data_IF_104592510227
#
_entry.id   IF_104592510227
#
_cell.length_a   1.000
_cell.length_b   1.000
_cell.length_c   1.000
_cell.angle_alpha   90.00
_cell.angle_beta   90.00
_cell.angle_gamma   90.00
#
_symmetry.space_group_name_H-M   'P 1'
#
loop_
_entity.id
_entity.type
_entity.pdbx_description
1 polymer ?
#
# COMPACT_ATOMS: atom_id res chain seq x y z
N UNK A 1 19.12 -0.03 -14.14
CA UNK A 1 17.65 -0.28 -15.34
C UNK A 1 16.79 0.42 -14.56
N UNK A 2 16.13 0.82 -15.87
CA UNK A 2 14.79 1.61 -15.95
C UNK A 2 13.43 0.59 -15.34
N UNK A 3 12.34 1.06 -14.56
CA UNK A 3 11.14 0.46 -14.76
C UNK A 3 9.81 0.86 -14.60
N UNK A 4 9.28 0.62 -15.32
CA UNK A 4 7.81 1.56 -15.53
C UNK A 4 7.09 0.82 -14.63
N UNK A 5 6.04 1.41 -14.28
CA UNK A 5 4.86 0.73 -14.13
C UNK A 5 3.29 1.85 -13.98
N UNK A 6 2.21 1.10 -14.58
CA UNK A 6 0.85 1.63 -14.20
C UNK A 6 -0.17 0.76 -13.48
N UNK A 7 -0.88 1.40 -12.74
CA UNK A 7 -1.69 1.19 -12.10
C UNK A 7 -3.29 1.83 -12.15
N UNK A 8 -4.41 0.71 -12.55
CA UNK A 8 -5.56 1.61 -12.94
C UNK A 8 -6.59 1.14 -12.02
N UNK A 9 -7.11 2.14 -11.14
CA UNK A 9 -8.28 1.71 -10.60
C UNK A 9 -9.65 2.17 -10.92
N UNK A 10 -11.02 1.27 -10.43
CA UNK A 10 -12.17 1.19 -10.94
C UNK A 10 -12.83 1.45 -9.39
N UNK A 11 -13.66 2.83 -9.30
CA UNK A 11 -14.65 2.60 -7.97
C UNK A 11 -15.73 3.26 -7.90
N UNK A 12 -16.72 2.51 -8.01
CA UNK A 12 -18.14 2.90 -8.09
C UNK A 12 -18.63 4.17 -9.51
N UNK A 13 -17.84 3.71 -10.18
CA UNK A 13 -17.79 4.90 -11.48
C UNK A 13 -16.89 6.09 -11.62
N UNK A 14 -16.12 6.06 -10.66
CA UNK A 14 -14.92 7.12 -10.74
C UNK A 14 -13.54 5.83 -11.28
N UNK A 15 -12.87 6.53 -12.46
CA UNK A 15 -11.48 5.68 -12.94
C UNK A 15 -10.69 6.45 -12.70
N UNK A 16 -9.56 6.14 -11.78
CA UNK A 16 -7.87 6.77 -11.38
C UNK A 16 -7.24 5.86 -12.46
N UNK A 17 -6.16 6.72 -12.74
CA UNK A 17 -4.87 6.06 -12.80
C UNK A 17 -3.64 6.20 -12.38
N UNK A 18 -2.63 6.26 -12.14
CA UNK A 18 -1.05 6.29 -11.48
C UNK A 18 0.02 5.26 -12.30
N UNK A 19 0.84 6.66 -12.91
CA UNK A 19 1.98 5.70 -13.58
C UNK A 19 3.40 6.21 -12.65
N UNK A 20 3.98 5.27 -12.95
CA UNK A 20 5.31 5.14 -12.43
C UNK A 20 6.47 4.89 -12.90
N UNK A 21 7.80 5.76 -12.89
CA UNK A 21 8.78 5.23 -13.59
C UNK A 21 10.45 5.89 -12.54
N UNK A 22 11.24 4.68 -12.37
CA UNK A 22 11.98 4.70 -11.60
C UNK A 22 13.59 4.43 -11.80
N UNK A 23 14.41 4.41 -11.81
CA UNK A 23 16.08 4.43 -12.09
C UNK A 23 16.65 4.32 -10.73
N UNK A 24 17.06 3.13 -11.28
CA UNK A 24 18.29 2.56 -10.07
C UNK A 24 20.16 2.91 -9.96
N UNK A 25 20.34 4.07 -9.18
CA UNK A 25 21.36 4.35 -9.12
C UNK A 25 22.65 4.19 -7.64
N UNK A 26 23.09 2.99 -8.41
CA UNK A 26 23.74 2.02 -7.27
C UNK A 26 22.90 1.82 -6.28
N UNK A 27 22.82 1.81 -5.34
CA UNK A 27 21.94 1.99 -3.41
C UNK A 27 20.58 2.45 -3.78
N UNK A 28 20.57 3.53 -4.50
CA UNK A 28 19.85 4.40 -4.57
C UNK A 28 18.73 4.68 -5.87
N UNK A 29 17.60 4.29 -5.68
CA UNK A 29 16.71 4.41 -6.65
C UNK A 29 15.93 6.03 -6.50
N UNK A 30 15.70 6.69 -8.29
CA UNK A 30 14.83 8.10 -8.01
C UNK A 30 13.24 7.18 -8.88
N UNK A 31 12.56 7.80 -8.22
CA UNK A 31 11.14 7.49 -8.16
C UNK A 31 10.46 9.07 -8.39
N UNK A 32 9.95 8.97 -9.90
CA UNK A 32 8.69 9.76 -10.32
C UNK A 32 7.22 9.21 -10.25
N UNK A 33 6.14 9.70 -9.30
CA UNK A 33 5.01 9.41 -9.73
C UNK A 33 3.63 10.59 -10.29
N UNK A 34 3.22 10.17 -11.05
CA UNK A 34 2.14 10.89 -11.34
C UNK A 34 0.57 10.24 -11.56
N UNK A 35 -0.13 11.09 -11.48
CA UNK A 35 -1.90 10.47 -11.10
C UNK A 35 -2.14 11.40 -12.46
N UNK A 36 -3.70 10.99 -13.24
CA UNK A 36 -4.75 11.12 -14.10
C UNK A 36 -4.83 12.97 -13.69
N UNK A 37 -4.95 13.15 -12.89
CA UNK A 37 -4.62 14.60 -12.28
C UNK A 37 -3.92 15.69 -13.00
N UNK A 38 -2.37 15.31 -13.53
CA UNK A 38 -1.53 15.76 -14.02
C UNK A 38 -1.91 16.01 -15.69
N UNK A 39 -3.13 15.41 -15.97
CA UNK A 39 -3.24 15.80 -17.51
C UNK A 39 -5.05 16.03 -17.87
N UNK A 40 -5.73 16.18 -16.95
CA UNK A 40 -7.30 16.38 -16.64
C UNK A 40 -7.22 18.07 -17.29
N UNK A 41 -6.50 18.35 -17.29
CA UNK A 41 -6.80 20.20 -17.70
C UNK A 41 -5.49 20.68 -18.79
N UNK A 42 -5.24 19.33 -19.59
CA UNK A 42 -3.78 19.84 -20.00
C UNK A 42 -2.57 19.23 -19.28
N UNK A 43 -0.93 19.46 -19.38
CA UNK A 43 -0.14 19.27 -18.70
C UNK A 43 0.04 20.02 -17.59
N UNK A 44 0.16 19.49 -16.34
CA UNK A 44 0.39 19.86 -14.67
C UNK A 44 1.13 19.09 -13.98
N UNK A 45 1.34 20.00 -13.19
CA UNK A 45 2.38 19.32 -11.98
C UNK A 45 1.59 18.77 -11.05
N UNK A 46 0.44 18.75 -11.64
CA UNK A 46 -0.72 18.34 -10.52
C UNK A 46 -0.80 16.55 -10.43
N UNK A 47 -0.65 16.15 -9.44
CA UNK A 47 -0.80 14.47 -9.01
C UNK A 47 1.08 14.47 -9.54
N UNK A 48 1.83 15.29 -9.29
CA UNK A 48 3.60 14.80 -9.50
C UNK A 48 3.68 14.59 -8.20
N UNK A 49 4.38 13.29 -7.99
CA UNK A 49 5.72 12.71 -6.69
C UNK A 49 6.72 12.82 -7.12
N UNK A 50 7.73 13.03 -6.45
CA UNK A 50 9.53 12.57 -6.71
C UNK A 50 10.15 12.08 -5.32
N UNK A 51 10.78 11.12 -5.24
CA UNK A 51 11.11 10.21 -4.63
C UNK A 51 12.55 9.84 -4.74
N UNK A 52 13.24 9.79 -3.46
CA UNK A 52 14.33 8.86 -3.31
C UNK A 52 14.81 7.97 -2.43
N UNK A 53 14.80 6.95 -2.69
CA UNK A 53 14.91 5.42 -1.87
C UNK A 53 16.01 5.10 -1.29
N UNK A 54 16.47 4.25 -0.62
CA UNK A 54 17.05 3.49 -0.66
C UNK A 54 16.84 1.96 -0.18
N UNK A 55 16.43 0.97 -0.69
CA UNK A 55 15.24 -0.09 -0.51
C UNK A 55 16.01 -0.55 0.74
N UNK A 56 14.50 -1.05 1.52
CA UNK A 56 14.83 -1.40 2.98
C UNK A 56 15.56 -0.47 3.81
N UNK A 57 15.63 0.88 3.64
CA UNK A 57 16.82 1.82 4.89
C UNK A 57 15.73 3.38 4.97
N UNK A 58 15.49 4.08 3.70
CA UNK A 58 14.48 4.93 3.52
C UNK A 58 13.86 5.28 2.73
N UNK A 59 12.98 5.90 2.62
CA UNK A 59 12.44 6.42 1.44
C UNK A 59 12.36 8.35 1.85
N UNK A 60 12.48 9.36 0.66
CA UNK A 60 12.33 10.60 0.88
C UNK A 60 11.39 10.79 -0.16
N UNK A 61 9.87 11.20 0.07
CA UNK A 61 9.22 11.60 -1.09
C UNK A 61 8.60 13.24 -0.78
N UNK A 62 8.63 13.63 -2.13
CA UNK A 62 8.62 15.01 -2.21
C UNK A 62 6.83 15.02 -3.01
N UNK A 63 5.75 15.25 -2.15
CA UNK A 63 4.81 15.64 -2.89
C UNK A 63 5.01 17.54 -4.03
N UNK A 64 4.88 17.43 -5.00
CA UNK A 64 5.13 18.96 -6.10
C UNK A 64 4.32 19.68 -5.76
N UNK A 65 2.60 19.50 -6.17
CA UNK A 65 1.44 20.79 -5.66
C UNK A 65 1.53 21.04 -4.23
N UNK A 66 1.72 19.95 -2.98
CA UNK A 66 1.66 20.22 -1.96
C UNK A 66 2.49 20.85 -1.88
N UNK A 67 3.64 20.97 -1.97
CA UNK A 67 5.41 21.46 -1.44
C UNK A 67 5.08 20.57 -0.46
N UNK A 68 5.08 19.46 0.05
CA UNK A 68 5.34 18.62 1.58
C UNK A 68 6.36 17.57 0.65
N UNK A 69 6.90 17.40 2.11
CA UNK A 69 7.65 16.49 2.13
C UNK A 69 7.23 15.13 3.31
N UNK A 70 7.15 14.31 2.48
CA UNK A 70 7.43 12.49 3.58
C UNK A 70 8.48 12.33 3.70
N UNK A 71 9.18 11.99 5.16
CA UNK A 71 10.27 10.79 5.24
C UNK A 71 9.50 9.51 5.98
N UNK A 72 10.51 8.16 5.40
CA UNK A 72 10.52 7.09 5.99
C UNK A 72 11.63 6.35 6.42
N UNK A 73 11.91 6.09 7.44
CA UNK A 73 12.99 5.23 7.85
C UNK A 73 12.70 4.04 8.18
N UNK A 74 13.19 2.94 7.77
CA UNK A 74 13.46 1.39 8.01
C UNK A 74 14.18 1.15 8.53
N UNK A 75 14.33 0.53 9.82
CA UNK A 75 15.34 -0.48 10.61
C UNK A 75 15.14 -1.93 11.24
N UNK A 76 15.74 -2.74 11.10
CA UNK A 76 16.04 -4.28 10.86
C UNK A 76 16.82 -4.52 13.02
N UNK A 77 16.28 -4.66 13.92
CA UNK A 77 17.02 -4.93 15.06
C UNK A 77 16.89 -6.78 15.71
N UNK A 78 17.56 -6.94 16.36
CA UNK A 78 17.56 -8.58 16.96
C UNK A 78 16.94 -7.99 18.15
N UNK A 79 15.48 -8.69 18.79
CA UNK A 79 15.38 -8.87 20.20
C UNK A 79 15.30 -10.18 20.22
N UNK A 80 16.29 -11.13 21.20
CA UNK A 80 16.13 -12.19 21.28
C UNK A 80 16.18 -13.14 20.46
N UNK A 81 17.05 -12.81 19.41
CA UNK A 81 17.75 -13.26 18.25
C UNK A 81 16.52 -13.31 17.20
N UNK A 82 15.49 -12.67 17.54
CA UNK A 82 14.02 -12.55 16.58
C UNK A 82 14.37 -10.73 15.48
N UNK A 83 13.71 -11.20 14.43
CA UNK A 83 14.18 -9.85 13.88
C UNK A 83 12.82 -8.95 14.33
N UNK A 84 13.11 -8.18 15.13
CA UNK A 84 12.32 -6.16 14.90
C UNK A 84 12.01 -5.64 14.02
N UNK A 85 11.33 -5.14 12.77
CA UNK A 85 11.29 -4.46 11.90
C UNK A 85 10.86 -3.26 12.32
N UNK A 86 11.05 -1.95 12.40
CA UNK A 86 10.87 -0.57 12.89
C UNK A 86 10.72 0.17 11.56
N UNK A 87 9.37 1.08 11.31
CA UNK A 87 9.19 2.02 10.40
C UNK A 87 8.96 3.16 11.25
N UNK A 88 10.09 4.18 10.63
CA UNK A 88 9.33 5.86 11.47
C UNK A 88 9.18 6.13 10.14
N UNK A 89 7.75 7.51 9.86
CA UNK A 89 6.96 7.88 9.06
C UNK A 89 6.29 9.43 9.34
N UNK A 90 7.24 10.54 8.74
CA UNK A 90 6.72 12.19 9.25
C UNK A 90 6.72 12.54 8.28
N UNK A 91 5.14 13.03 8.24
CA UNK A 91 4.47 14.36 6.93
C UNK A 91 5.09 15.84 7.12
N UNK A 92 5.06 16.18 7.20
CA UNK A 92 5.83 17.60 7.00
C UNK A 92 5.16 18.76 7.00
N UNK A 93 3.95 18.54 6.46
CA UNK A 93 2.63 19.43 5.96
C UNK A 93 1.63 19.04 6.99
N UNK A 94 1.32 17.83 7.49
CA UNK A 94 0.48 17.06 8.02
C UNK A 94 1.02 17.44 9.99
N UNK A 95 2.84 17.92 9.48
CA UNK A 95 2.82 17.66 11.11
C UNK A 95 3.00 16.21 11.91
N UNK A 96 2.57 14.99 11.15
CA UNK A 96 2.28 13.93 11.37
C UNK A 96 3.28 12.78 11.55
N UNK A 97 3.58 12.02 12.80
CA UNK A 97 4.42 10.86 12.70
C UNK A 97 3.86 9.89 13.07
N UNK A 98 4.65 8.68 12.71
CA UNK A 98 3.76 7.43 12.82
C UNK A 98 5.41 6.49 12.64
N UNK A 99 4.81 5.46 13.73
CA UNK A 99 5.49 4.53 13.86
C UNK A 99 5.11 3.38 14.21
N UNK A 100 5.63 2.29 13.13
CA UNK A 100 5.57 1.20 13.07
C UNK A 100 6.52 -0.05 13.58
N UNK A 101 6.06 -0.87 14.16
CA UNK A 101 6.74 -1.89 14.85
C UNK A 101 6.49 -3.48 14.57
N UNK A 102 6.90 -4.41 13.96
CA UNK A 102 6.56 -5.72 13.93
C UNK A 102 7.71 -6.69 14.35
N UNK A 103 7.45 -7.87 14.97
CA UNK A 103 7.83 -8.36 15.87
C UNK A 103 7.56 -10.55 15.18
N UNK A 104 8.70 -10.86 14.52
CA UNK A 104 8.74 -12.13 14.05
C UNK A 104 8.74 -13.36 15.23
N UNK A 105 7.95 -13.66 16.19
CA UNK A 105 8.07 -14.69 16.78
C UNK A 105 8.74 -16.03 16.66
N UNK A 106 8.17 -16.46 15.30
CA UNK A 106 8.47 -17.51 14.59
C UNK A 106 7.58 -17.82 13.57
N UNK A 107 8.30 -18.63 12.84
CA UNK A 107 7.25 -18.32 11.49
C UNK A 107 6.23 -18.26 10.81
N UNK A 108 5.09 -19.36 11.90
CA UNK A 108 3.64 -19.20 12.17
C UNK A 108 2.95 -17.60 12.89
N UNK A 109 4.05 -16.81 13.80
CA UNK A 109 3.66 -16.02 15.09
C UNK A 109 3.99 -14.86 14.63
N UNK A 110 3.49 -14.02 14.57
CA UNK A 110 3.82 -11.97 14.35
C UNK A 110 3.29 -10.90 14.97
N UNK A 111 3.74 -10.64 15.49
CA UNK A 111 3.33 -9.26 16.51
C UNK A 111 3.27 -7.78 15.71
N UNK A 112 2.71 -7.30 15.82
CA UNK A 112 2.92 -5.80 15.03
C UNK A 112 2.29 -4.58 15.61
N UNK A 113 2.70 -3.80 15.92
CA UNK A 113 2.14 -2.11 16.36
C UNK A 113 2.26 -1.32 15.28
N UNK A 114 1.14 -0.73 15.32
CA UNK A 114 0.91 0.58 14.59
C UNK A 114 0.62 1.74 15.84
N UNK A 115 1.50 3.33 15.62
CA UNK A 115 1.03 4.34 16.36
C UNK A 115 1.77 5.63 16.13
N UNK A 116 0.31 6.44 16.00
CA UNK A 116 0.61 7.89 15.26
C UNK A 116 0.61 8.69 16.95
N UNK A 117 1.86 9.48 16.66
CA UNK A 117 2.97 10.13 17.93
C UNK A 117 2.01 11.07 18.27
N UNK A 118 1.76 11.05 19.52
CA UNK A 118 0.79 12.28 20.36
C UNK A 118 -0.66 12.37 20.19
N UNK A 119 -1.12 10.87 19.52
CA UNK A 119 -2.38 10.79 19.82
C UNK A 119 -2.91 9.57 20.73
N UNK A 120 -4.19 8.68 20.67
CA UNK A 120 -4.56 7.72 21.28
C UNK A 120 -4.53 6.81 20.23
N UNK A 121 -4.25 6.40 18.66
CA UNK A 121 -4.45 5.68 17.73
C UNK A 121 -3.09 5.01 18.00
N UNK A 122 -3.57 3.94 18.32
CA UNK A 122 -2.61 2.60 18.40
C UNK A 122 -3.32 1.80 17.74
N UNK A 123 -2.77 0.96 17.25
CA UNK A 123 -3.54 -0.62 16.99
C UNK A 123 -2.22 -1.74 17.17
N UNK A 124 -2.95 -2.88 17.74
CA UNK A 124 -1.82 -3.68 18.32
C UNK A 124 -2.24 -5.39 17.43
N UNK A 125 -1.92 -5.71 16.34
CA UNK A 125 -2.12 -7.09 15.51
C UNK A 125 -1.57 -8.30 15.95
N UNK A 126 -1.72 -9.53 16.24
CA UNK A 126 -1.23 -10.53 16.21
C UNK A 126 -1.99 -11.46 14.58
N UNK A 127 -0.69 -11.95 13.95
CA UNK A 127 -0.90 -12.51 13.29
C UNK A 127 -0.58 -14.49 13.30
N UNK A 128 -1.37 -15.32 12.79
CA UNK A 128 -1.19 -16.54 13.11
C UNK A 128 -0.99 -16.91 11.40
N UNK A 129 0.09 -17.38 10.89
CA UNK A 129 -0.63 -18.25 9.61
C UNK A 129 -0.31 -19.62 9.70
N UNK A 130 -0.72 -20.25 9.29
CA UNK A 130 -1.24 -21.42 9.17
C UNK A 130 -0.67 -22.18 7.71
N UNK A 131 0.91 -22.34 8.47
CA UNK A 131 2.10 -22.58 6.69
C UNK A 131 1.81 -21.61 5.94
N UNK A 132 1.84 -21.71 4.18
CA UNK A 132 1.25 -21.38 3.54
C UNK A 132 -0.15 -20.98 3.01
N UNK A 133 -0.99 -21.63 3.77
CA UNK A 133 -2.13 -21.50 3.17
C UNK A 133 -3.16 -20.55 3.79
N UNK A 134 -2.77 -20.03 5.02
CA UNK A 134 -4.10 -19.00 5.72
C UNK A 134 -3.61 -18.16 6.78
N UNK A 135 -3.77 -17.02 6.81
CA UNK A 135 -3.43 -16.33 7.84
C UNK A 135 -4.92 -15.97 9.05
N UNK A 136 -4.48 -15.53 9.96
CA UNK A 136 -5.53 -15.29 10.87
C UNK A 136 -5.02 -14.14 11.36
N UNK A 137 -5.50 -13.04 11.23
CA UNK A 137 -5.22 -11.39 11.88
C UNK A 137 -6.17 -10.49 12.96
N UNK A 138 -6.17 -10.77 14.14
CA UNK A 138 -7.36 -10.77 15.24
C UNK A 138 -6.09 -8.63 15.15
N UNK A 139 -7.00 -7.81 15.95
CA UNK A 139 -6.31 -6.69 15.83
C UNK A 139 -6.92 -5.64 16.71
N UNK A 140 -6.25 -5.13 17.83
CA UNK A 140 -7.19 -4.15 18.88
C UNK A 140 -6.84 -2.75 18.07
N UNK A 141 -8.05 -1.68 17.91
CA UNK A 141 -7.72 -0.87 17.94
C UNK A 141 -8.15 0.03 19.19
N UNK A 142 -7.28 1.00 19.88
CA UNK A 142 -6.78 1.64 21.21
C UNK A 142 -8.12 2.98 21.02
N UNK A 143 -8.31 3.39 19.81
CA UNK A 143 -8.53 4.72 19.70
C UNK A 143 -10.11 4.32 19.22
N UNK A 144 -10.40 3.04 19.02
CA UNK A 144 -11.63 2.95 18.80
C UNK A 144 -12.41 1.94 19.86
N UNK A 145 -11.39 1.71 21.03
CA UNK A 145 -12.01 0.59 22.09
C UNK A 145 -12.32 -0.60 21.11
N UNK A 146 -12.02 -1.17 20.06
CA UNK A 146 -12.16 -2.14 19.56
C UNK A 146 -11.55 -3.32 18.78
N UNK A 147 -12.29 -4.40 18.52
CA UNK A 147 -11.40 -5.68 17.94
C UNK A 147 -11.96 -5.71 16.32
N UNK A 148 -10.76 -5.35 15.47
CA UNK A 148 -11.04 -5.80 13.93
C UNK A 148 -10.11 -6.93 13.16
N UNK A 149 -11.22 -7.43 12.54
CA UNK A 149 -10.78 -9.01 12.43
C UNK A 149 -10.33 -9.24 10.64
N UNK A 150 -8.86 -10.01 10.25
CA UNK A 150 -8.83 -10.71 8.97
C UNK A 150 -8.56 -12.07 9.13
N UNK A 151 -8.93 -12.67 7.84
CA UNK A 151 -8.76 -14.06 7.31
C UNK A 151 -8.31 -13.78 6.09
N UNK A 152 -7.06 -14.34 5.58
CA UNK A 152 -6.97 -15.15 4.14
C UNK A 152 -6.49 -16.08 4.13
N UNK A 153 -6.56 -16.51 2.67
CA UNK A 153 -6.18 -17.63 2.31
C UNK A 153 -5.89 -17.94 0.34
N UNK A 154 -4.88 -18.53 0.46
CA UNK A 154 -4.47 -18.86 -1.16
C UNK A 154 -5.28 -19.32 -1.73
N UNK A 155 -5.83 -19.25 -2.77
CA UNK A 155 -6.44 -19.98 -3.77
C UNK A 155 -6.27 -20.12 -5.22
N UNK A 156 -6.48 -21.30 -5.93
CA UNK A 156 -6.13 -21.50 -6.99
C UNK A 156 -4.45 -21.40 -7.46
N UNK A 157 -3.38 -21.49 -6.50
CA UNK A 157 -2.08 -21.83 -6.39
C UNK A 157 -1.40 -20.58 -5.06
N UNK A 158 -0.32 -20.08 -5.68
CA UNK A 158 0.30 -19.55 -4.53
C UNK A 158 0.41 -17.88 -4.94
N UNK A 159 -0.25 -17.58 -6.19
CA UNK A 159 -0.21 -16.40 -6.71
C UNK A 159 -1.47 -15.43 -6.46
N UNK A 160 -2.85 -16.45 -6.07
CA UNK A 160 -4.40 -15.81 -5.79
C UNK A 160 -4.42 -16.01 -4.19
N UNK A 161 -5.05 -14.85 -3.60
CA UNK A 161 -5.68 -14.91 -2.29
C UNK A 161 -6.92 -14.22 -2.26
N UNK A 162 -7.22 -14.85 -1.21
CA UNK A 162 -9.29 -13.81 -0.88
C UNK A 162 -8.98 -13.83 0.47
N UNK A 163 -9.04 -12.81 0.76
CA UNK A 163 -9.34 -12.10 2.21
C UNK A 163 -10.38 -11.12 2.81
N UNK A 164 -10.98 -11.89 3.41
CA UNK A 164 -12.17 -11.17 4.54
C UNK A 164 -11.76 -10.24 5.53
N UNK A 165 -12.38 -9.47 5.68
CA UNK A 165 -12.31 -8.27 7.08
C UNK A 165 -13.56 -7.81 7.71
N UNK A 166 -13.27 -8.04 9.16
CA UNK A 166 -14.41 -7.34 9.74
C UNK A 166 -13.61 -5.99 10.53
N UNK A 167 -14.50 -5.02 10.38
CA UNK A 167 -13.65 -3.59 11.46
C UNK A 167 -15.56 -3.83 12.60
N UNK A 168 -15.31 -4.08 13.53
CA UNK A 168 -16.31 -3.73 14.60
C UNK A 168 -16.64 -2.91 15.12
N UNK A 169 -16.08 -1.75 14.63
CA UNK A 169 -16.64 -0.59 15.38
C UNK A 169 -17.86 0.05 13.89
N UNK A 170 -16.85 0.06 12.91
CA UNK A 170 -17.77 0.85 12.11
C UNK A 170 -18.67 -0.42 11.25
N UNK A 171 -18.67 -1.63 11.82
CA UNK A 171 -19.53 -2.66 11.34
C UNK A 171 -19.32 -3.07 9.54
N UNK A 172 -18.19 -2.16 9.18
CA UNK A 172 -17.73 -2.81 7.67
C UNK A 172 -17.13 -4.20 7.56
N UNK A 173 -17.56 -4.75 6.89
CA UNK A 173 -17.50 -5.88 6.49
C UNK A 173 -16.82 -6.11 4.78
N UNK A 174 -15.70 -6.52 4.53
CA UNK A 174 -15.26 -6.60 3.19
C UNK A 174 -14.41 -8.05 2.95
N UNK A 175 -14.25 -8.42 1.66
CA UNK A 175 -13.56 -9.43 0.70
C UNK A 175 -13.16 -8.95 0.03
N UNK A 176 -11.93 -9.18 -0.41
CA UNK A 176 -10.76 -8.94 -1.47
C UNK A 176 -10.30 -10.25 -2.18
N UNK A 177 -9.84 -10.28 -3.60
CA UNK A 177 -9.38 -11.03 -4.41
C UNK A 177 -8.33 -10.84 -4.31
N UNK A 178 -6.92 -11.08 -4.47
CA UNK A 178 -5.44 -10.23 -5.24
C UNK A 178 -5.24 -11.52 -5.71
N UNK A 179 -4.59 -11.12 -7.07
CA UNK A 179 -3.33 -11.67 -7.92
C UNK A 179 -2.11 -11.02 -8.00
N UNK A 180 -1.13 -11.87 -7.81
CA UNK A 180 0.37 -11.51 -8.11
C UNK A 180 0.44 -11.96 -8.99
N UNK A 181 0.76 -11.77 -10.17
CA UNK A 181 1.79 -12.58 -11.18
C UNK A 181 2.78 -12.01 -11.90
N UNK A 182 3.56 -12.40 -11.85
CA UNK A 182 5.13 -11.94 -12.78
C UNK A 182 4.82 -11.64 -14.22
N UNK A 183 4.00 -12.80 -14.62
CA UNK A 183 4.11 -12.94 -16.05
C UNK A 183 2.38 -12.60 -16.68
N UNK A 184 1.89 -12.32 -16.02
CA UNK A 184 0.29 -11.71 -16.79
C UNK A 184 -0.08 -10.59 -15.86
N UNK A 185 0.45 -10.09 -14.79
CA UNK A 185 0.55 -8.28 -13.75
C UNK A 185 -0.11 -9.10 -12.76
N UNK A 186 -0.66 -7.63 -12.00
CA UNK A 186 -1.51 -7.63 -11.18
C UNK A 186 -2.43 -7.68 -10.89
N UNK A 187 -3.85 -7.92 -10.04
CA UNK A 187 -4.97 -6.96 -9.65
C UNK A 187 -5.79 -7.04 -8.32
N UNK A 188 -6.74 -6.65 -8.22
CA UNK A 188 -6.87 -6.31 -7.47
C UNK A 188 -8.69 -6.18 -7.23
N UNK A 189 -9.57 -7.11 -6.67
CA UNK A 189 -11.37 -6.49 -6.79
C UNK A 189 -11.60 -6.83 -5.05
N UNK A 190 -12.00 -5.83 -4.79
CA UNK A 190 -12.80 -5.79 -3.53
C UNK A 190 -14.33 -4.99 -3.41
N UNK A 191 -14.89 -5.60 -2.41
CA UNK A 191 -16.31 -5.48 -2.16
C UNK A 191 -16.18 -5.83 -0.67
N UNK A 192 -17.06 -4.44 -0.32
CA UNK A 192 -17.44 -4.41 0.98
C UNK A 192 -18.96 -3.40 1.78
N UNK A 193 -19.38 -3.75 2.33
CA UNK A 193 -20.94 -3.42 2.93
C UNK A 193 -20.43 -3.17 4.46
N UNK A 194 -21.30 -1.92 4.88
CA UNK A 194 -21.40 -1.78 5.70
C UNK A 194 -23.10 -1.94 6.86
N UNK A 195 -22.55 -2.77 7.96
CA UNK A 195 -23.37 -3.45 8.09
C UNK A 195 -24.03 -2.91 8.96
N UNK A 196 -23.83 -1.38 9.54
CA UNK A 196 -24.61 -0.60 10.03
C UNK A 196 -25.70 0.17 9.45
N UNK A 197 -25.37 0.40 7.88
CA UNK A 197 -26.36 0.81 7.49
C UNK A 197 -27.48 0.03 6.98
N UNK A 198 -28.98 1.11 7.13
CA UNK A 198 -29.95 0.55 6.58
C UNK A 198 -30.45 -0.09 5.45
N UNK A 199 -29.85 0.16 4.37
CA UNK A 199 -29.44 -0.11 3.13
C UNK A 199 -28.28 -0.76 2.47
N UNK A 200 -28.01 -1.91 2.85
CA UNK A 200 -26.93 -2.50 2.47
C UNK A 200 -26.49 -2.34 0.54
N UNK A 201 -25.89 -1.51 0.41
CA UNK A 201 -25.21 -1.07 -1.11
C UNK A 201 -23.88 -1.44 -0.51
N UNK A 202 -23.47 -2.74 -1.63
CA UNK A 202 -21.76 -3.40 -1.66
C UNK A 202 -21.11 -2.50 -2.31
N UNK A 203 -19.77 -1.69 -1.99
CA UNK A 203 -18.77 -0.83 -2.74
C UNK A 203 -17.95 -1.98 -3.47
N UNK A 204 -17.70 -2.00 -4.52
CA UNK A 204 -17.09 -2.57 -5.31
C UNK A 204 -16.13 -1.66 -6.12
N UNK A 205 -14.87 -2.21 -5.95
CA UNK A 205 -13.46 -1.23 -6.46
C UNK A 205 -12.66 -2.60 -7.17
N UNK A 206 -11.95 -1.94 -8.24
CA UNK A 206 -11.13 -3.10 -9.10
C UNK A 206 -10.13 -2.31 -8.98
N UNK A 207 -8.93 -3.31 -9.30
CA UNK A 207 -7.49 -2.57 -9.38
C UNK A 207 -6.64 -3.25 -9.65
N UNK A 208 -5.40 -2.73 -11.81
CA UNK A 208 -4.83 -3.81 -12.16
C UNK A 208 -3.46 -3.02 -12.55
N UNK A 209 -2.39 -3.48 -12.36
CA UNK A 209 -1.33 -3.26 -12.37
C UNK A 209 -0.24 -3.61 -13.27
N UNK A 210 -0.01 -3.18 -13.90
CA UNK A 210 1.35 -3.45 -14.99
C UNK A 210 2.51 -3.06 -15.00
N UNK A 211 3.39 -4.09 -14.70
CA UNK A 211 4.92 -3.57 -15.17
C UNK A 211 5.43 -3.46 -16.31
N UNK A 212 6.03 -2.76 -17.04
CA UNK A 212 6.92 -2.68 -18.51
C UNK A 212 8.25 -2.30 -17.68
N UNK A 213 8.88 -4.39 -18.12
CA UNK A 213 10.83 -4.10 -18.05
C UNK A 213 10.77 -4.13 -19.44
N UNK A 214 11.42 -3.27 -19.88
CA UNK A 214 11.88 -2.80 -21.39
C UNK A 214 11.64 -1.89 -22.53
N UNK A 215 10.86 -0.39 -21.88
CA UNK A 215 10.77 0.49 -22.93
C UNK A 215 11.74 1.39 -22.83
N UNK A 216 12.91 1.42 -23.83
CA UNK A 216 13.55 2.02 -24.34
C UNK A 216 13.15 2.61 -25.50
N UNK A 217 13.10 3.70 -25.72
CA UNK A 217 12.35 4.29 -26.82
C UNK A 217 10.91 4.47 -26.79
N UNK A 218 10.90 5.73 -26.18
CA UNK A 218 9.72 6.78 -26.40
C UNK A 218 10.38 7.86 -27.15
N UNK A 219 10.02 7.69 -28.88
CA UNK A 219 9.68 8.44 -29.57
C UNK A 219 8.99 9.58 -29.72
N UNK A 220 9.33 10.79 -29.06
CA UNK A 220 8.40 11.60 -29.47
C UNK A 220 8.22 12.06 -30.81
N UNK A 221 7.45 11.69 -31.13
CA UNK A 221 6.61 11.98 -32.60
C UNK A 221 6.05 13.30 -32.70
N UNK A 222 7.01 14.46 -32.61
CA UNK A 222 6.47 15.54 -32.97
C UNK A 222 5.73 16.04 -34.58
N UNK A 223 4.80 16.42 -34.36
CA UNK A 223 4.08 16.45 -35.76
C UNK A 223 4.16 17.58 -35.99
N UNK A 224 5.04 18.32 -37.19
CA UNK A 224 4.86 19.28 -37.75
C UNK A 224 3.41 19.71 -38.01
N UNK A 225 3.41 21.10 -37.19
CA UNK A 225 2.38 22.04 -37.96
C UNK A 225 2.76 22.34 -39.24
#
# INVERSE_FOLDING_TARGET
MMKASVKGKYDGGKSTGVGSVAFNAGDIKLRATMTDATFVAGPSLNGLSLAVEKPGFFIVEYNVPKKDVRFQFMNTVRVAEKPLNLTYIHSRADNRTIVDGSLLIDPANKVSANYMVGTNNCKLKYTYARGKIATFEPCYDFAKNAWDFAVSKRVYGDEDVVKATYQTSSKLLGVEWSRNSKSTGSFKVCASVNLAEEVKTPKLTAETTWNLENLMSFTIIQVPT
#
